data_IF_666174976586
#
_entry.id   IF_666174976586
#
_cell.length_a   1.000
_cell.length_b   1.000
_cell.length_c   1.000
_cell.angle_alpha   90.00
_cell.angle_beta   90.00
_cell.angle_gamma   90.00
#
_symmetry.space_group_name_H-M   'P 1'
#
loop_
_entity.id
_entity.type
_entity.pdbx_description
1 polymer ?
#
# COMPACT_ATOMS: atom_id res chain seq x y z
N UNK A 1 -38.94 21.21 -1.93
CA UNK A 1 -38.14 20.50 -2.91
C UNK A 1 -37.03 20.68 -2.68
N UNK A 2 -36.72 20.38 -1.78
CA UNK A 2 -35.60 20.47 -0.97
C UNK A 2 -34.22 19.90 -1.84
N UNK A 3 -33.17 20.45 -2.37
CA UNK A 3 -31.83 20.14 -3.07
C UNK A 3 -30.89 19.44 -1.76
N UNK A 4 -30.25 18.33 -2.05
CA UNK A 4 -29.45 18.08 -1.47
C UNK A 4 -27.94 17.69 -1.90
N UNK A 5 -27.29 18.36 -2.16
CA UNK A 5 -26.14 19.03 -2.78
C UNK A 5 -25.23 17.80 -2.19
N UNK A 6 -24.59 16.16 -2.94
CA UNK A 6 -24.17 15.91 -2.55
C UNK A 6 -22.39 15.88 -3.55
N UNK A 7 -21.43 16.25 -2.48
CA UNK A 7 -20.39 16.79 -3.02
C UNK A 7 -19.18 15.04 -2.90
N UNK A 8 -19.00 14.60 -3.65
CA UNK A 8 -18.23 13.03 -4.19
C UNK A 8 -16.96 13.79 -4.78
N UNK A 9 -15.48 13.33 -3.63
CA UNK A 9 -14.26 13.80 -3.65
C UNK A 9 -13.77 12.77 -4.61
N UNK A 10 -13.44 12.56 -5.96
CA UNK A 10 -12.64 11.69 -6.70
C UNK A 10 -11.59 11.72 -6.87
N UNK A 11 -10.81 10.58 -6.54
CA UNK A 11 -9.45 10.52 -6.14
C UNK A 11 -8.27 9.69 -7.67
N UNK A 12 -7.81 9.83 -8.29
CA UNK A 12 -6.70 9.10 -9.26
C UNK A 12 -5.33 8.92 -8.91
N UNK A 13 -5.48 7.02 -9.32
CA UNK A 13 -3.89 6.69 -9.03
C UNK A 13 -2.93 8.29 -10.00
N UNK A 14 -1.73 8.08 -9.29
CA UNK A 14 -0.94 8.53 -9.53
C UNK A 14 0.37 7.68 -10.44
N UNK A 15 -0.01 6.44 -10.72
CA UNK A 15 1.38 5.78 -10.66
C UNK A 15 1.01 6.14 -12.43
N UNK A 16 2.42 5.84 -13.14
CA UNK A 16 2.59 6.20 -14.40
C UNK A 16 3.07 4.68 -14.81
N UNK A 17 2.85 4.40 -15.99
CA UNK A 17 3.27 2.81 -16.65
C UNK A 17 4.43 3.34 -17.37
N UNK A 18 5.32 2.25 -17.66
CA UNK A 18 6.49 2.52 -18.21
C UNK A 18 6.06 3.24 -19.66
N UNK A 19 5.03 2.94 -20.47
CA UNK A 19 5.13 3.59 -22.05
C UNK A 19 4.11 5.37 -21.19
N UNK A 20 4.77 5.74 -20.51
CA UNK A 20 4.75 7.06 -19.55
C UNK A 20 2.76 7.36 -19.56
N UNK A 21 2.27 6.27 -18.90
CA UNK A 21 0.83 6.93 -18.97
C UNK A 21 0.28 6.75 -17.56
N UNK A 22 -0.82 7.45 -17.51
CA UNK A 22 -0.85 7.50 -16.31
C UNK A 22 -2.15 6.74 -16.17
N UNK A 23 -2.24 5.74 -14.90
CA UNK A 23 -3.37 5.00 -14.33
C UNK A 23 -4.73 5.63 -14.17
N UNK A 24 -5.83 5.00 -15.57
CA UNK A 24 -7.02 5.38 -15.47
C UNK A 24 -7.87 5.22 -14.57
N UNK A 25 -7.10 4.61 -13.09
CA UNK A 25 -8.22 4.15 -12.04
C UNK A 25 -8.11 5.35 -11.26
N UNK A 26 -9.55 5.31 -10.92
CA UNK A 26 -10.02 6.33 -9.83
C UNK A 26 -11.19 5.90 -9.26
N UNK A 27 -11.08 6.86 -8.14
CA UNK A 27 -12.55 6.96 -6.96
C UNK A 27 -12.18 7.17 -5.79
N UNK A 28 -13.15 6.51 -4.91
CA UNK A 28 -12.88 7.29 -3.81
C UNK A 28 -11.76 7.24 -2.91
N UNK A 29 -11.80 7.48 -1.45
CA UNK A 29 -10.68 7.32 -0.97
C UNK A 29 -10.55 6.16 -0.10
N UNK A 30 -11.22 5.39 -0.34
CA UNK A 30 -11.74 4.02 0.00
C UNK A 30 -10.63 3.07 -0.83
N UNK A 31 -10.68 3.32 -2.10
CA UNK A 31 -10.56 2.40 -3.18
C UNK A 31 -8.89 3.47 -3.41
N UNK A 32 -8.70 4.21 -3.52
CA UNK A 32 -7.63 5.34 -3.80
C UNK A 32 -6.97 5.70 -2.52
N UNK A 33 -6.17 4.80 -1.99
CA UNK A 33 -4.91 4.99 -1.05
C UNK A 33 -3.55 5.80 -1.11
N UNK A 34 -2.86 6.83 -0.24
CA UNK A 34 -1.90 7.18 -0.44
C UNK A 34 -0.56 6.57 0.04
N UNK A 35 0.18 6.82 -0.70
CA UNK A 35 1.46 6.16 -0.08
C UNK A 35 1.78 6.82 1.26
N UNK A 36 2.58 5.74 2.27
CA UNK A 36 2.76 6.64 2.99
C UNK A 36 4.12 7.50 3.23
N UNK A 37 4.66 7.15 2.05
CA UNK A 37 5.82 7.99 1.99
C UNK A 37 5.49 9.29 1.12
N UNK A 38 5.90 9.28 0.21
CA UNK A 38 5.62 10.33 -0.95
C UNK A 38 4.02 10.73 -1.34
N UNK A 39 3.11 10.00 -0.43
CA UNK A 39 2.19 10.82 -0.75
C UNK A 39 1.06 10.65 -1.84
N UNK A 40 1.97 9.94 -2.87
CA UNK A 40 1.19 9.55 -4.11
C UNK A 40 0.00 9.04 -4.05
N UNK A 41 -1.16 9.22 -4.49
CA UNK A 41 -2.45 8.48 -4.82
C UNK A 41 -2.52 7.23 -5.54
N UNK A 42 -3.06 6.07 -4.71
CA UNK A 42 -2.62 4.38 -5.64
C UNK A 42 -4.08 4.14 -5.67
N UNK A 43 -4.18 3.03 -6.77
CA UNK A 43 -5.23 2.20 -6.48
C UNK A 43 -4.47 0.90 -5.92
N UNK A 44 -5.36 -0.30 -5.59
CA UNK A 44 -5.67 -1.16 -5.22
C UNK A 44 -4.14 -2.12 -6.00
N UNK A 45 -3.93 -1.49 -7.55
CA UNK A 45 -2.88 -2.62 -8.36
C UNK A 45 -1.58 -1.98 -8.29
N UNK A 46 -1.60 -0.97 -7.28
CA UNK A 46 -0.15 -0.15 -7.71
C UNK A 46 0.37 0.64 -6.19
N UNK A 47 -0.29 -0.02 -5.06
CA UNK A 47 0.20 0.06 -3.59
C UNK A 47 0.13 -1.69 -3.58
N UNK A 48 1.69 -1.53 -2.52
CA UNK A 48 1.56 -3.11 -1.42
C UNK A 48 1.16 -2.43 -0.48
N UNK A 49 0.42 -3.35 0.57
CA UNK A 49 -0.22 -3.36 2.01
C UNK A 49 0.81 -3.84 3.04
N UNK A 50 1.44 -3.16 3.60
CA UNK A 50 2.37 -3.36 4.60
C UNK A 50 1.58 -3.36 5.91
N UNK A 51 1.51 -4.44 6.74
CA UNK A 51 1.10 -4.85 8.03
C UNK A 51 2.34 -4.43 8.88
N UNK A 52 2.32 -3.81 10.06
CA UNK A 52 3.53 -4.29 11.50
C UNK A 52 2.97 -4.17 12.49
N UNK A 53 2.63 -5.42 13.18
CA UNK A 53 2.22 -5.93 14.37
C UNK A 53 3.36 -5.42 15.60
N UNK A 54 3.30 -4.64 16.92
CA UNK A 54 3.81 -4.39 17.53
C UNK A 54 4.07 -6.29 18.81
N UNK A 55 5.29 -6.21 19.34
CA UNK A 55 5.07 -7.59 20.23
C UNK A 55 4.38 -7.59 21.21
N UNK A 56 2.99 -8.22 21.06
CA UNK A 56 2.06 -7.89 21.99
C UNK A 56 0.79 -7.98 21.51
N UNK A 57 0.39 -7.67 19.98
CA UNK A 57 -0.64 -8.00 19.11
C UNK A 57 -1.87 -7.25 19.32
N UNK A 58 -1.72 -5.97 19.97
CA UNK A 58 -3.11 -5.52 20.41
C UNK A 58 -3.11 -4.23 19.40
N UNK A 59 -2.33 -3.69 18.84
CA UNK A 59 -2.22 -2.97 17.82
C UNK A 59 -1.39 -3.11 16.41
N UNK A 60 -2.14 -2.97 15.56
CA UNK A 60 -1.25 -3.48 13.52
C UNK A 60 -1.69 -2.17 13.22
N UNK A 61 -0.64 -1.64 12.78
CA UNK A 61 -0.40 -0.23 11.72
C UNK A 61 -0.68 -1.03 10.01
N UNK A 62 -1.57 -0.45 9.68
CA UNK A 62 -1.54 -1.00 7.82
C UNK A 62 -0.88 0.15 7.57
N UNK A 63 -0.20 0.24 6.53
CA UNK A 63 0.62 1.55 5.35
C UNK A 63 0.27 0.85 4.37
N UNK A 64 0.40 1.62 3.71
CA UNK A 64 -0.06 1.37 1.88
C UNK A 64 1.06 2.10 1.13
N UNK A 65 1.91 1.22 0.66
CA UNK A 65 3.50 2.15 -0.27
C UNK A 65 3.17 1.64 -2.00
N UNK A 66 4.05 2.76 -2.60
CA UNK A 66 3.97 2.38 -3.82
C UNK A 66 5.82 1.50 -4.20
N UNK A 67 5.51 0.82 -5.18
CA UNK A 67 6.44 0.11 -5.23
C UNK A 67 7.58 0.02 -4.98
N UNK A 68 8.38 1.23 -5.54
CA UNK A 68 9.83 1.60 -5.08
C UNK A 68 9.64 1.75 -3.33
N UNK A 69 8.71 2.14 -2.83
CA UNK A 69 9.12 2.82 -0.96
C UNK A 69 8.56 1.36 -0.64
N UNK A 70 7.72 0.45 -1.24
CA UNK A 70 8.18 -1.00 -0.87
C UNK A 70 9.44 -1.65 -0.57
N UNK A 71 9.47 -1.19 -1.69
CA UNK A 71 11.30 -2.13 -2.10
C UNK A 71 11.87 -0.99 -0.78
N UNK A 72 12.07 -0.10 -0.47
CA UNK A 72 13.38 0.66 0.36
C UNK A 72 12.91 -0.04 1.63
N UNK A 73 11.50 0.12 2.15
CA UNK A 73 11.05 -0.39 3.47
C UNK A 73 11.40 -1.63 3.83
N UNK A 74 11.43 -2.65 2.92
CA UNK A 74 11.72 -3.79 3.12
C UNK A 74 12.87 -3.98 3.22
N UNK A 75 13.92 -3.64 2.49
CA UNK A 75 15.15 -2.80 2.61
C UNK A 75 15.69 -2.51 3.73
N UNK A 76 14.97 -1.63 4.33
CA UNK A 76 15.04 -0.92 5.86
C UNK A 76 15.46 -2.07 6.66
N UNK A 77 13.94 -2.77 6.61
CA UNK A 77 13.80 -3.87 8.00
C UNK A 77 14.65 -4.69 7.64
N UNK A 78 14.98 -5.25 6.62
CA UNK A 78 16.22 -6.70 6.14
C UNK A 78 17.68 -6.52 7.16
N UNK A 79 17.90 -5.18 6.70
CA UNK A 79 19.16 -4.54 7.31
C UNK A 79 19.10 -4.10 8.77
N UNK A 80 18.48 -3.85 9.26
CA UNK A 80 17.83 -3.43 10.72
C UNK A 80 17.26 -4.81 11.10
N UNK A 81 16.52 -5.87 11.06
CA UNK A 81 16.18 -6.75 11.67
C UNK A 81 16.38 -8.37 11.49
N UNK A 82 17.50 -8.26 9.84
CA UNK A 82 17.28 -9.70 9.40
C UNK A 82 15.86 -9.56 8.16
N UNK A 83 16.61 -10.68 7.47
CA UNK A 83 15.23 -11.76 6.50
C UNK A 83 13.97 -11.50 7.29
N UNK A 84 13.19 -11.01 7.73
CA UNK A 84 11.86 -11.17 8.59
C UNK A 84 10.77 -12.47 7.60
N UNK A 85 11.25 -12.23 6.76
CA UNK A 85 9.81 -12.90 5.95
C UNK A 85 9.62 -14.22 6.44
N UNK A 86 8.54 -14.50 6.22
CA UNK A 86 8.30 -16.15 6.37
C UNK A 86 9.05 -17.11 5.54
N UNK A 87 9.67 -17.07 5.70
CA UNK A 87 10.44 -18.94 4.77
C UNK A 87 9.71 -19.58 4.92
N UNK A 88 8.93 -19.83 3.36
CA UNK A 88 7.72 -20.86 2.97
C UNK A 88 8.38 -22.35 3.59
N UNK A 89 7.55 -22.58 4.62
CA UNK A 89 7.82 -23.74 5.53
C UNK A 89 8.09 -24.84 4.31
N UNK A 90 9.17 -25.55 3.66
CA UNK A 90 9.03 -26.30 3.17
C UNK A 90 9.09 -27.43 3.76
N UNK A 91 7.80 -28.57 3.39
CA UNK A 91 7.61 -29.62 4.31
C UNK A 91 8.75 -30.51 5.00
N UNK A 92 9.22 -30.22 6.02
CA UNK A 92 9.71 -31.61 6.47
C UNK A 92 8.88 -32.72 6.58
N UNK A 93 8.73 -33.41 5.24
CA UNK A 93 8.37 -34.89 5.44
C UNK A 93 9.31 -35.98 6.49
N UNK A 94 8.68 -36.04 7.26
CA UNK A 94 9.53 -37.76 8.27
C UNK A 94 8.01 -38.72 8.27
#
# INVERSE_FOLDING_TARGET
>A
MSKKTITVEMYQCDFEHEDGTRCESEGERQGIKPCALCRKDLCSRHYEQVSVSSRGGRETLIYHFCEDHTKEFMDTIINAFGDTRPVAYAGMAK
#
